data_IF_607490569516
#
_entry.id   IF_607490569516
#
_cell.length_a   1.000
_cell.length_b   1.000
_cell.length_c   1.000
_cell.angle_alpha   90.00
_cell.angle_beta   90.00
_cell.angle_gamma   90.00
#
_symmetry.space_group_name_H-M   'P 1'
#
loop_
_entity.id
_entity.type
_entity.pdbx_description
1 polymer ?
#
# COMPACT_ATOMS: atom_id res chain seq x y z
N UNK A 1 -34.36 14.17 19.98
CA UNK A 1 -32.48 13.55 19.73
C UNK A 1 -32.06 14.93 19.22
N UNK A 2 -31.15 15.24 19.20
CA UNK A 2 -30.01 15.96 18.12
C UNK A 2 -29.17 14.98 17.50
N UNK A 3 -28.97 15.06 16.54
CA UNK A 3 -28.13 14.72 16.00
C UNK A 3 -26.42 14.38 16.09
N UNK A 4 -25.90 13.31 16.50
CA UNK A 4 -24.43 13.11 16.93
C UNK A 4 -23.49 13.99 15.53
N UNK A 5 -22.83 15.07 16.49
CA UNK A 5 -22.05 15.91 15.32
C UNK A 5 -20.82 15.52 15.11
N UNK A 6 -20.33 14.88 14.05
CA UNK A 6 -19.32 14.21 13.53
C UNK A 6 -18.56 15.34 14.11
N UNK A 7 -17.50 15.18 15.25
CA UNK A 7 -16.40 16.43 15.54
C UNK A 7 -15.54 16.19 14.59
N UNK A 8 -15.10 17.07 13.66
CA UNK A 8 -13.89 16.78 12.35
C UNK A 8 -12.58 17.28 13.97
N UNK A 9 -12.16 16.15 14.04
CA UNK A 9 -10.59 16.46 14.35
C UNK A 9 -9.70 17.12 13.54
N UNK A 10 -9.02 18.32 13.92
CA UNK A 10 -8.17 18.79 13.04
C UNK A 10 -7.30 18.13 13.00
N UNK A 11 -6.86 17.50 12.28
CA UNK A 11 -5.43 16.89 12.57
C UNK A 11 -4.64 17.66 12.46
N UNK A 12 -4.18 18.56 13.10
CA UNK A 12 -2.47 19.23 13.10
C UNK A 12 -1.58 18.46 12.66
N UNK A 13 -1.44 18.38 11.22
CA UNK A 13 -0.63 17.71 10.60
C UNK A 13 0.80 18.35 10.78
N UNK A 14 1.73 17.78 11.20
CA UNK A 14 2.99 17.98 10.92
C UNK A 14 3.55 18.07 9.29
N UNK A 15 4.41 19.34 9.09
CA UNK A 15 4.91 19.56 7.70
C UNK A 15 6.27 19.27 8.04
N UNK A 16 6.70 18.95 6.87
CA UNK A 16 8.26 19.07 6.19
C UNK A 16 8.19 19.89 5.03
N UNK A 17 9.22 20.87 5.19
CA UNK A 17 9.58 21.24 4.23
C UNK A 17 10.17 21.53 3.39
N UNK A 18 10.93 20.65 2.57
CA UNK A 18 12.58 21.12 1.43
C UNK A 18 11.95 21.11 0.10
N UNK A 19 13.00 22.04 -0.32
CA UNK A 19 12.40 22.60 -1.55
C UNK A 19 11.46 22.96 -1.96
N UNK A 20 10.77 22.54 -3.04
CA UNK A 20 9.82 23.00 -3.77
C UNK A 20 8.31 22.07 -3.08
N UNK A 21 8.49 20.86 -2.30
CA UNK A 21 7.68 19.74 -1.76
C UNK A 21 7.05 20.21 -0.24
N UNK A 22 6.02 19.77 -0.31
CA UNK A 22 5.62 20.04 1.40
C UNK A 22 5.72 18.24 2.22
N UNK A 23 6.29 17.86 2.43
CA UNK A 23 5.59 16.26 2.99
C UNK A 23 4.74 16.31 4.27
N UNK A 24 3.50 15.94 3.91
CA UNK A 24 2.37 15.85 4.98
C UNK A 24 2.66 14.58 5.76
N UNK A 25 2.55 14.44 6.87
CA UNK A 25 2.55 13.32 8.21
C UNK A 25 1.14 13.47 8.89
N UNK A 26 0.80 12.48 8.68
CA UNK A 26 -1.13 11.76 8.99
C UNK A 26 -0.64 10.86 10.10
N UNK A 27 -1.62 11.12 10.71
CA UNK A 27 -1.60 9.56 12.08
C UNK A 27 -2.24 8.54 11.24
N UNK A 28 -1.82 7.45 11.61
CA UNK A 28 -1.80 6.10 11.13
C UNK A 28 -3.11 5.44 11.80
N UNK A 29 -4.42 5.45 11.44
CA UNK A 29 -5.57 5.10 12.36
C UNK A 29 -5.52 5.68 13.97
N UNK A 30 -6.15 4.94 14.75
CA UNK A 30 -6.05 5.69 15.85
C UNK A 30 -4.69 5.29 16.63
N UNK A 31 -3.74 5.25 16.38
CA UNK A 31 -2.32 4.93 16.77
C UNK A 31 -2.10 6.88 17.28
N UNK A 32 -0.65 6.72 17.97
CA UNK A 32 -0.82 8.04 17.86
C UNK A 32 0.79 8.12 16.84
N UNK A 33 1.33 6.67 16.15
CA UNK A 33 2.25 7.10 14.77
C UNK A 33 1.95 8.03 13.70
N UNK A 34 2.62 8.80 13.52
CA UNK A 34 2.91 9.93 11.93
C UNK A 34 3.89 9.20 11.36
N UNK A 35 2.89 9.18 9.77
CA UNK A 35 3.55 8.60 8.56
C UNK A 35 3.43 9.59 7.50
N UNK A 36 4.42 9.92 6.90
CA UNK A 36 4.21 10.80 5.74
C UNK A 36 3.59 9.99 4.56
N UNK A 37 2.71 11.46 3.88
CA UNK A 37 1.94 11.24 3.32
C UNK A 37 1.99 9.75 1.98
N UNK A 38 3.15 10.36 1.49
CA UNK A 38 4.21 8.98 0.78
C UNK A 38 4.54 8.45 1.59
N UNK A 39 4.76 6.55 1.11
CA UNK A 39 5.24 5.63 1.19
C UNK A 39 6.01 5.27 0.52
N UNK A 40 7.57 4.89 0.93
CA UNK A 40 8.31 4.08 -0.01
C UNK A 40 8.26 2.45 -0.23
N UNK A 41 7.73 2.62 -1.21
CA UNK A 41 7.64 0.64 -1.37
C UNK A 41 8.64 0.22 -2.15
N UNK A 42 9.34 -0.94 -1.96
CA UNK A 42 10.85 -1.56 -1.87
C UNK A 42 10.46 -2.77 -3.03
N UNK A 43 9.69 -3.12 -3.25
CA UNK A 43 9.04 -4.10 -4.03
C UNK A 43 10.35 -4.34 -4.99
N UNK A 44 10.88 -3.80 -5.70
CA UNK A 44 11.78 -3.88 -6.99
C UNK A 44 12.88 -3.99 -6.57
N UNK A 45 13.51 -3.73 -5.34
CA UNK A 45 14.73 -3.87 -4.61
C UNK A 45 15.41 -5.54 -4.43
N UNK A 46 16.58 -4.87 -5.20
CA UNK A 46 17.41 -6.46 -5.04
C UNK A 46 16.80 -7.01 -6.17
N UNK A 47 15.99 -6.92 -7.31
CA UNK A 47 15.62 -7.22 -8.98
C UNK A 47 16.13 -6.04 -9.67
N UNK A 48 14.75 -5.30 -10.02
CA UNK A 48 14.89 -4.27 -11.16
C UNK A 48 15.64 -3.11 -10.39
N UNK A 49 15.80 -2.94 -9.77
CA UNK A 49 16.24 -2.14 -8.87
C UNK A 49 17.52 -2.43 -7.79
N UNK A 50 18.86 -1.82 -8.30
CA UNK A 50 20.54 -2.22 -7.81
C UNK A 50 20.77 -1.66 -6.89
N UNK A 51 21.99 -1.93 -5.97
CA UNK A 51 22.27 -1.14 -4.54
C UNK A 51 22.36 -0.16 -4.65
N UNK A 52 23.01 0.61 -5.44
CA UNK A 52 23.25 2.44 -5.83
C UNK A 52 22.04 2.85 -5.64
N UNK A 53 20.99 2.66 -6.87
CA UNK A 53 19.81 3.05 -7.12
C UNK A 53 19.01 2.84 -6.17
N UNK A 54 18.68 1.91 -5.10
CA UNK A 54 18.24 1.88 -4.13
C UNK A 54 18.52 2.87 -2.77
N UNK A 55 20.03 2.97 -3.21
CA UNK A 55 20.96 4.33 -2.23
C UNK A 55 20.40 5.77 -2.10
N UNK A 56 20.23 5.84 -3.80
CA UNK A 56 20.01 7.29 -4.36
C UNK A 56 18.23 7.44 -3.56
N UNK A 57 17.37 6.99 -3.79
CA UNK A 57 15.89 6.32 -3.44
C UNK A 57 15.74 6.89 -2.44
N UNK A 58 16.82 5.75 -1.49
CA UNK A 58 16.25 6.09 -0.06
C UNK A 58 16.90 7.64 0.61
N UNK A 59 18.00 7.69 0.34
CA UNK A 59 18.43 8.77 0.23
C UNK A 59 17.77 10.37 0.10
N UNK A 60 16.99 10.64 -1.31
CA UNK A 60 16.03 11.13 -1.71
C UNK A 60 14.72 11.06 -1.16
N UNK A 61 14.42 10.22 -0.66
CA UNK A 61 13.10 10.01 -0.32
C UNK A 61 13.20 10.48 1.35
N UNK A 62 14.19 9.95 2.20
CA UNK A 62 14.83 10.80 3.56
C UNK A 62 15.14 12.63 3.18
N UNK A 63 15.41 13.30 2.48
CA UNK A 63 16.00 14.15 2.14
C UNK A 63 14.83 15.23 2.09
N UNK A 64 13.34 14.80 1.54
CA UNK A 64 11.77 14.96 1.48
C UNK A 64 10.86 14.80 2.53
N UNK A 65 11.63 14.17 3.63
CA UNK A 65 11.00 13.95 4.78
C UNK A 65 9.96 12.78 4.88
N UNK A 66 10.35 11.65 3.86
CA UNK A 66 9.71 10.23 4.18
C UNK A 66 9.91 9.90 5.22
N UNK A 67 9.57 9.36 5.81
CA UNK A 67 9.98 8.63 7.23
C UNK A 67 8.70 6.89 6.83
N UNK A 68 8.51 6.63 6.07
CA UNK A 68 7.56 5.37 6.13
C UNK A 68 8.41 4.78 4.77
N UNK A 69 8.31 3.40 5.10
CA UNK A 69 8.80 2.56 4.29
C UNK A 69 8.57 1.06 4.61
N UNK A 70 7.94 0.43 3.06
CA UNK A 70 7.31 -0.65 2.67
C UNK A 70 7.76 -2.02 2.13
N UNK A 71 8.12 -2.86 2.55
CA UNK A 71 8.57 -4.18 2.25
C UNK A 71 8.09 -5.24 2.24
N UNK A 72 8.55 -6.85 2.20
CA UNK A 72 8.30 -7.72 2.38
C UNK A 72 8.72 -8.80 2.61
N UNK A 73 8.49 -10.16 3.35
CA UNK A 73 9.38 -11.21 3.16
C UNK A 73 9.59 -11.72 1.58
N UNK A 74 8.53 -11.98 0.77
CA UNK A 74 8.36 -12.31 -0.51
C UNK A 74 9.22 -11.70 -1.42
N UNK A 75 9.51 -10.43 -1.16
CA UNK A 75 9.49 -9.37 -2.42
C UNK A 75 11.25 -10.14 -2.63
N UNK A 76 11.54 -10.43 -3.83
CA UNK A 76 12.91 -10.92 -4.25
C UNK A 76 13.10 -11.95 -3.45
N UNK A 77 12.55 -12.97 -3.01
CA UNK A 77 12.67 -14.10 -2.06
C UNK A 77 13.65 -13.48 -1.11
N UNK A 78 13.24 -12.32 -0.22
CA UNK A 78 14.12 -11.70 0.95
C UNK A 78 14.91 -10.86 0.38
N UNK A 79 15.26 -10.44 -0.98
CA UNK A 79 16.41 -9.74 -1.34
C UNK A 79 16.13 -7.96 -0.72
N UNK A 80 14.71 -7.70 -1.38
CA UNK A 80 14.28 -6.28 -0.33
C UNK A 80 14.05 -6.11 0.57
N UNK A 81 14.46 -6.97 1.57
CA UNK A 81 14.46 -6.81 3.41
C UNK A 81 15.87 -6.99 3.43
N UNK A 82 17.06 -7.79 2.79
CA UNK A 82 18.64 -7.53 2.98
C UNK A 82 18.94 -6.45 2.56
N UNK A 83 18.54 -5.96 1.28
CA UNK A 83 19.07 -4.40 0.72
C UNK A 83 18.36 -3.42 1.61
N UNK A 84 17.46 -3.16 2.19
CA UNK A 84 17.20 -2.35 3.42
C UNK A 84 17.93 -2.42 4.48
N UNK A 85 18.12 -3.69 5.13
CA UNK A 85 18.79 -3.86 6.32
C UNK A 85 20.37 -2.88 5.85
N UNK A 86 20.92 -3.73 4.88
CA UNK A 86 22.25 -2.14 4.81
C UNK A 86 21.87 -0.59 4.10
N UNK A 87 20.83 -0.43 4.02
CA UNK A 87 20.80 0.84 3.65
C UNK A 87 20.02 1.53 4.91
N UNK A 88 19.19 1.01 5.74
CA UNK A 88 19.14 1.46 6.65
C UNK A 88 19.31 1.34 8.27
N UNK A 89 20.79 1.26 7.72
CA UNK A 89 22.06 0.88 8.78
C UNK A 89 22.65 2.18 9.31
N UNK A 90 22.12 2.70 10.68
CA UNK A 90 22.57 3.82 11.14
C UNK A 90 21.41 5.04 11.19
N UNK A 91 20.27 4.82 10.49
CA UNK A 91 19.42 5.49 10.61
C UNK A 91 17.86 5.15 10.61
N UNK A 92 18.31 3.68 11.13
CA UNK A 92 16.60 2.55 11.39
C UNK A 92 15.42 3.84 12.41
N UNK A 93 16.05 4.07 13.55
CA UNK A 93 15.06 4.66 14.04
C UNK A 93 14.46 6.15 13.00
N UNK A 94 14.88 6.40 12.16
CA UNK A 94 13.92 7.48 11.17
C UNK A 94 13.28 6.99 10.49
N UNK A 95 13.08 5.93 10.71
CA UNK A 95 12.07 5.32 9.98
C UNK A 95 10.74 4.22 10.28
N UNK A 96 9.65 4.57 10.15
CA UNK A 96 8.55 3.35 10.18
C UNK A 96 8.48 2.52 9.02
N UNK A 97 9.09 1.21 9.78
CA UNK A 97 9.57 0.70 9.18
C UNK A 97 7.96 -0.28 9.28
N UNK A 98 7.88 -0.83 7.75
CA UNK A 98 6.68 -2.13 7.95
C UNK A 98 7.41 -3.26 6.49
N UNK A 99 7.27 -4.14 7.02
CA UNK A 99 7.51 -5.69 6.32
C UNK A 99 6.09 -6.51 6.40
N UNK A 100 5.84 -7.39 5.66
CA UNK A 100 4.71 -8.65 5.13
C UNK A 100 4.97 -9.93 5.95
N UNK A 101 4.16 -11.22 5.76
CA UNK A 101 4.14 -12.75 6.08
C UNK A 101 3.11 -13.35 5.78
N UNK A 102 3.25 -14.10 5.20
CA UNK A 102 2.15 -14.79 4.62
C UNK A 102 2.02 -15.49 3.46
N UNK A 103 2.73 -14.92 2.53
CA UNK A 103 2.86 -15.39 1.26
C UNK A 103 3.99 -17.01 1.61
N UNK A 104 3.84 -17.73 -0.09
CA UNK A 104 4.83 -18.80 -0.02
C UNK A 104 6.12 -18.38 -0.19
N UNK A 105 7.43 -18.66 0.70
CA UNK A 105 8.79 -18.55 0.89
C UNK A 105 9.24 -19.67 -0.02
N UNK A 106 8.84 -21.13 0.44
CA UNK A 106 9.45 -21.88 -0.10
C UNK A 106 8.31 -23.07 -0.84
N UNK A 107 8.73 -24.50 -1.18
CA UNK A 107 7.89 -25.46 -1.60
C UNK A 107 7.91 -26.07 -0.28
N UNK A 108 8.66 -26.11 0.84
CA UNK A 108 8.74 -26.83 2.16
C UNK A 108 6.55 -26.49 2.49
N UNK A 109 6.51 -27.78 3.21
CA UNK A 109 5.62 -27.57 4.00
C UNK A 109 5.63 -26.34 5.24
N UNK A 110 4.61 -26.09 5.42
CA UNK A 110 4.86 -25.18 6.42
C UNK A 110 5.55 -23.99 6.41
N UNK A 111 6.02 -23.13 5.12
CA UNK A 111 6.67 -21.88 4.97
C UNK A 111 5.98 -21.14 4.25
N UNK A 112 4.06 -21.37 4.58
CA UNK A 112 3.59 -20.20 4.01
C UNK A 112 2.30 -20.12 4.69
N UNK A 113 1.50 -19.14 4.28
CA UNK A 113 0.17 -18.80 5.55
C UNK A 113 0.79 -18.41 6.49
N UNK A 114 0.13 -18.67 7.86
CA UNK A 114 -0.33 -17.62 9.05
C UNK A 114 -0.19 -18.97 10.43
N UNK A 115 0.60 -20.58 10.29
CA UNK A 115 0.86 -20.99 11.02
C UNK A 115 1.54 -20.35 12.09
N UNK A 116 1.29 -20.72 13.28
CA UNK A 116 1.85 -20.11 14.80
C UNK A 116 3.47 -19.98 14.24
N UNK A 117 3.87 -21.14 14.15
CA UNK A 117 5.20 -21.74 13.84
C UNK A 117 6.19 -20.82 13.20
N UNK A 118 5.52 -20.99 11.95
CA UNK A 118 5.63 -20.19 10.64
C UNK A 118 6.04 -18.84 10.88
N UNK A 119 5.09 -17.89 11.54
CA UNK A 119 4.79 -16.37 11.69
C UNK A 119 6.02 -16.57 12.64
N UNK A 120 6.47 -17.17 13.83
CA UNK A 120 7.21 -16.67 14.69
C UNK A 120 8.66 -16.71 13.93
N UNK A 121 8.53 -17.70 13.17
CA UNK A 121 10.30 -18.25 12.35
C UNK A 121 10.52 -17.09 11.49
N UNK A 122 9.70 -17.05 10.56
CA UNK A 122 9.77 -15.83 9.24
C UNK A 122 9.63 -14.57 9.98
N UNK A 123 9.02 -13.61 10.70
CA UNK A 123 9.69 -12.79 11.33
C UNK A 123 10.71 -12.96 11.85
N UNK A 124 11.35 -13.56 12.82
CA UNK A 124 12.80 -13.91 12.90
C UNK A 124 13.86 -13.89 11.99
N UNK A 125 13.57 -14.46 10.79
CA UNK A 125 13.91 -14.31 9.59
C UNK A 125 13.67 -12.69 8.49
N UNK A 126 12.97 -12.32 9.06
CA UNK A 126 12.89 -10.74 7.94
C UNK A 126 13.51 -10.01 9.41
N UNK A 127 13.69 -9.76 10.36
CA UNK A 127 14.35 -8.96 11.56
C UNK A 127 15.96 -9.06 11.24
N UNK A 128 16.90 -10.50 10.72
CA UNK A 128 17.69 -10.81 10.35
C UNK A 128 17.85 -10.60 8.99
N UNK A 129 17.42 -10.47 7.93
CA UNK A 129 17.45 -9.95 6.75
C UNK A 129 17.35 -8.31 6.93
N UNK A 130 16.30 -7.95 7.66
CA UNK A 130 16.81 -6.43 7.72
C UNK A 130 17.46 -5.66 9.03
N UNK A 131 18.22 -6.83 9.45
CA UNK A 131 19.18 -6.13 10.65
C UNK A 131 19.04 -5.15 11.78
N UNK A 132 17.90 -5.67 11.96
CA UNK A 132 17.10 -5.04 13.54
C UNK A 132 16.52 -5.66 14.22
N UNK A 133 15.98 -5.19 15.37
CA UNK A 133 15.62 -6.13 16.72
C UNK A 133 13.62 -5.81 16.48
N UNK A 134 13.44 -5.02 16.29
CA UNK A 134 12.02 -4.82 15.68
C UNK A 134 11.87 -4.03 14.14
N UNK A 135 10.91 -4.86 13.62
CA UNK A 135 9.84 -3.99 12.57
C UNK A 135 8.47 -2.62 13.61
N UNK A 136 8.77 -1.61 12.88
CA UNK A 136 7.46 -0.55 13.51
C UNK A 136 5.93 -1.48 13.12
N UNK A 137 5.72 -1.75 11.93
CA UNK A 137 4.33 -2.20 10.91
C UNK A 137 4.94 -4.03 10.50
N UNK A 138 4.00 -5.00 11.10
CA UNK A 138 4.19 -6.32 10.28
C UNK A 138 2.49 -6.51 9.96
N UNK A 139 2.54 -6.87 8.66
CA UNK A 139 1.34 -7.02 7.95
C UNK A 139 0.92 -8.12 7.57
N UNK A 140 -0.15 -8.91 7.96
CA UNK A 140 -0.83 -9.95 7.12
C UNK A 140 -0.97 -9.99 5.83
N UNK A 141 -0.47 -10.95 4.47
CA UNK A 141 0.24 -10.34 3.58
C UNK A 141 -0.88 -10.53 2.75
N UNK A 142 -1.81 -11.54 3.18
CA UNK A 142 -3.24 -11.73 2.31
C UNK A 142 -4.02 -12.75 2.94
N UNK A 143 -5.63 -12.30 2.92
CA UNK A 143 -6.35 -12.99 3.34
C UNK A 143 -5.88 -14.47 2.99
N UNK A 144 -6.08 -15.55 3.74
CA UNK A 144 -6.50 -16.82 3.04
C UNK A 144 -8.07 -17.79 3.83
N UNK A 145 -8.54 -17.78 2.96
CA UNK A 145 -10.50 -17.89 2.95
C UNK A 145 -10.19 -19.42 3.61
N UNK A 146 -11.29 -19.35 4.54
CA UNK A 146 -11.55 -20.60 5.27
C UNK A 146 -10.47 -21.11 6.59
N UNK A 147 -9.07 -20.16 6.22
CA UNK A 147 -8.38 -20.16 7.70
C UNK A 147 -9.24 -19.75 9.01
N UNK A 148 -8.86 -20.41 10.08
CA UNK A 148 -9.22 -19.48 11.16
C UNK A 148 -8.03 -18.64 11.84
N UNK A 149 -8.34 -17.78 12.43
CA UNK A 149 -7.75 -16.37 12.44
C UNK A 149 -7.53 -16.19 13.97
N UNK A 150 -7.75 -17.09 15.09
CA UNK A 150 -7.31 -16.92 16.36
C UNK A 150 -6.22 -17.33 16.67
N UNK A 151 -5.22 -18.77 16.16
CA UNK A 151 -3.95 -19.07 15.94
C UNK A 151 -2.72 -17.82 15.26
N UNK A 152 -3.49 -17.32 14.04
CA UNK A 152 -2.38 -16.03 13.94
C UNK A 152 -2.43 -14.94 14.59
N UNK A 153 -3.61 -14.38 14.90
CA UNK A 153 -3.92 -13.03 15.81
C UNK A 153 -3.21 -13.67 17.20
N UNK A 154 -3.12 -14.89 17.85
CA UNK A 154 -2.28 -15.00 19.12
C UNK A 154 -0.91 -15.27 18.90
N UNK A 155 -0.41 -15.38 17.60
CA UNK A 155 0.88 -15.53 17.16
C UNK A 155 1.14 -13.82 17.29
N UNK A 156 0.48 -12.49 16.67
CA UNK A 156 0.92 -11.43 16.45
C UNK A 156 1.17 -10.66 18.08
N UNK A 157 0.04 -11.33 19.14
CA UNK A 157 0.14 -10.91 20.07
C UNK A 157 1.00 -11.05 20.83
N UNK A 158 1.70 -12.16 20.27
CA UNK A 158 2.90 -12.92 21.17
C UNK A 158 4.20 -12.00 20.64
N UNK A 159 4.57 -11.84 19.45
CA UNK A 159 5.29 -10.58 18.54
C UNK A 159 5.22 -8.92 18.94
N UNK A 160 3.70 -9.25 19.43
CA UNK A 160 3.84 -7.65 20.10
C UNK A 160 4.44 -7.80 21.86
N UNK A 161 3.69 -8.20 22.24
CA UNK A 161 4.43 -8.75 23.56
C UNK A 161 6.05 -9.25 23.58
N UNK A 162 6.65 -9.50 22.58
CA UNK A 162 8.08 -9.46 22.87
C UNK A 162 9.15 -8.52 21.95
N UNK A 163 8.30 -7.22 21.96
CA UNK A 163 8.26 -6.11 21.07
C UNK A 163 8.83 -6.21 20.21
N UNK A 164 8.90 -7.00 19.71
CA UNK A 164 9.93 -7.66 17.63
C UNK A 164 8.65 -6.42 16.42
N UNK A 165 7.53 -6.79 17.24
CA UNK A 165 6.58 -5.24 16.43
C UNK A 165 6.24 -4.70 16.85
N UNK A 166 6.07 -3.31 17.06
CA UNK A 166 5.43 -1.48 17.41
C UNK A 166 3.68 -2.04 17.16
N UNK A 167 3.09 -2.44 15.44
CA UNK A 167 2.24 -2.14 15.21
C UNK A 167 1.47 -3.54 14.20
N UNK A 168 0.83 -3.57 13.96
CA UNK A 168 0.25 -4.77 12.90
C UNK A 168 -0.55 -4.31 11.71
N UNK A 169 -0.73 -4.86 10.87
CA UNK A 169 -1.65 -4.21 9.72
C UNK A 169 -2.14 -5.66 8.95
N UNK A 170 -2.90 -5.33 8.57
CA UNK A 170 -4.10 -6.45 7.02
C UNK A 170 -3.55 -6.24 5.83
N UNK A 171 -3.46 -6.60 4.98
CA UNK A 171 -3.10 -6.42 3.17
C UNK A 171 -4.17 -7.30 2.67
N UNK A 172 -4.84 -7.08 2.06
CA UNK A 172 -6.05 -7.47 0.75
C UNK A 172 -6.89 -8.46 1.50
N UNK A 173 -7.31 -8.12 2.45
CA UNK A 173 -8.15 -8.53 3.78
C UNK A 173 -9.64 -7.53 2.97
N UNK A 174 -10.73 -9.15 3.13
CA UNK A 174 -12.44 -8.38 2.80
C UNK A 174 -12.77 -7.56 4.03
N UNK A 175 -13.44 -6.36 3.61
CA UNK A 175 -14.05 -5.91 5.15
C UNK A 175 -14.80 -6.74 6.44
N UNK A 176 -15.48 -7.70 5.32
CA UNK A 176 -16.24 -8.74 6.38
C UNK A 176 -14.94 -9.51 7.31
N UNK A 177 -13.82 -9.53 6.90
CA UNK A 177 -12.95 -10.27 7.51
C UNK A 177 -11.96 -9.46 8.70
N UNK A 178 -11.71 -8.21 7.95
CA UNK A 178 -11.29 -6.72 9.03
C UNK A 178 -12.45 -7.18 10.31
N UNK A 179 -14.29 -7.09 10.09
CA UNK A 179 -14.87 -6.48 11.32
C UNK A 179 -14.76 -8.23 12.27
N UNK A 180 -14.38 -8.97 11.30
CA UNK A 180 -14.11 -10.60 12.13
C UNK A 180 -12.77 -10.68 13.04
N UNK A 181 -11.81 -10.02 12.79
CA UNK A 181 -10.65 -9.81 13.18
C UNK A 181 -10.46 -8.97 14.03
N UNK A 182 -11.41 -7.70 13.88
CA UNK A 182 -11.79 -6.93 14.97
C UNK A 182 -12.64 -7.42 16.47
N UNK A 183 -13.32 -8.57 16.15
CA UNK A 183 -14.13 -9.27 17.04
C UNK A 183 -13.08 -10.16 18.04
N UNK A 184 -12.31 -10.61 17.13
CA UNK A 184 -11.97 -11.89 17.63
C UNK A 184 -10.76 -11.22 18.77
N UNK A 185 -10.00 -9.84 17.93
CA UNK A 185 -8.54 -9.13 18.62
C UNK A 185 -9.57 -8.68 19.99
N UNK A 186 -10.48 -8.26 20.04
CA UNK A 186 -11.43 -7.91 21.28
C UNK A 186 -11.67 -9.11 21.82
N UNK A 187 -11.95 -10.11 22.03
CA UNK A 187 -12.02 -11.44 23.04
C UNK A 187 -10.80 -11.53 23.32
N UNK A 188 -9.27 -11.49 22.65
CA UNK A 188 -8.44 -11.95 23.08
C UNK A 188 -7.69 -11.29 24.00
N UNK A 189 -8.55 -10.05 24.28
CA UNK A 189 -7.84 -8.62 24.93
C UNK A 189 -6.27 -8.20 24.28
N UNK A 190 -6.73 -8.13 22.86
CA UNK A 190 -5.21 -7.93 22.29
C UNK A 190 -5.55 -6.56 21.56
N UNK A 191 -4.61 -5.58 20.81
CA UNK A 191 -4.96 -4.92 19.90
C UNK A 191 -5.43 -5.08 18.52
N UNK A 192 -6.55 -4.44 18.04
CA UNK A 192 -6.90 -4.78 16.66
C UNK A 192 -6.07 -4.24 15.54
N UNK A 193 -5.90 -4.63 13.97
CA UNK A 193 -4.97 -3.54 13.14
C UNK A 193 -5.05 -2.17 13.26
N UNK A 194 -3.93 -1.64 13.73
CA UNK A 194 -3.84 0.10 12.82
C UNK A 194 -3.59 -0.01 11.67
N UNK A 195 -3.24 -0.83 10.52
CA UNK A 195 -3.69 -0.33 9.13
C UNK A 195 -3.96 -1.23 8.54
N UNK A 196 -4.41 -0.78 7.27
CA UNK A 196 -4.98 -1.94 5.97
C UNK A 196 -4.13 -1.55 5.00
N UNK A 197 -3.37 -2.30 4.14
CA UNK A 197 -3.04 -2.03 3.06
C UNK A 197 -3.95 -2.36 1.82
N UNK A 198 -4.80 -1.38 1.16
CA UNK A 198 -5.62 -2.44 -0.09
C UNK A 198 -4.94 -1.77 -1.16
N UNK A 199 -5.70 -2.76 -2.39
CA UNK A 199 -5.49 -2.03 -3.72
C UNK A 199 -6.04 -1.29 -4.10
N UNK A 200 -5.82 -0.16 -3.86
CA UNK A 200 -6.83 0.87 -4.27
C UNK A 200 -6.38 2.27 -4.93
N UNK A 201 -7.10 1.96 -6.44
CA UNK A 201 -6.45 3.31 -7.28
C UNK A 201 -7.94 3.90 -8.13
N UNK A 202 -7.55 4.67 -9.29
CA UNK A 202 -8.37 5.49 -9.86
C UNK A 202 -9.31 4.38 -10.75
N UNK A 203 -8.59 2.92 -11.64
CA UNK A 203 -9.23 2.06 -11.90
C UNK A 203 -9.29 0.98 -11.50
N UNK A 204 -9.48 1.29 -10.06
CA UNK A 204 -10.57 -0.07 -9.05
C UNK A 204 -10.52 0.71 -7.59
N UNK A 205 -11.70 0.93 -8.03
CA UNK A 205 -12.24 1.82 -6.56
C UNK A 205 -13.45 0.88 -5.24
N UNK A 206 -12.98 -0.70 -5.78
CA UNK A 206 -14.01 -1.35 -4.96
C UNK A 206 -13.60 -1.79 -3.57
N UNK A 207 -12.59 -1.16 -2.85
CA UNK A 207 -12.04 -0.54 -1.66
C UNK A 207 -13.19 -0.03 -1.18
N UNK A 208 -13.68 1.04 -1.83
CA UNK A 208 -15.17 2.12 -1.56
C UNK A 208 -16.00 1.43 -0.61
N UNK A 209 -16.66 0.41 -1.19
CA UNK A 209 -17.83 -0.66 -0.98
C UNK A 209 -17.77 -1.08 0.54
N UNK A 210 -16.70 -1.59 1.07
CA UNK A 210 -16.71 -2.38 2.42
C UNK A 210 -15.21 -1.75 3.15
N UNK A 211 -14.07 -2.17 2.89
CA UNK A 211 -12.59 -1.86 2.77
C UNK A 211 -12.79 -0.71 3.50
N UNK A 212 -12.73 0.35 2.99
CA UNK A 212 -12.23 1.74 3.58
C UNK A 212 -13.86 1.76 4.57
N UNK A 213 -14.70 1.96 4.37
CA UNK A 213 -16.10 2.03 5.43
C UNK A 213 -15.24 0.86 6.55
N UNK A 214 -15.11 -0.17 6.15
CA UNK A 214 -14.67 -0.54 7.41
C UNK A 214 -13.48 -0.44 8.59
N UNK A 215 -12.36 0.11 7.79
CA UNK A 215 -11.27 0.75 8.28
C UNK A 215 -11.78 2.21 8.85
N UNK A 216 -12.51 2.96 8.38
CA UNK A 216 -13.15 4.17 9.13
C UNK A 216 -13.95 3.91 10.51
N UNK A 217 -14.89 2.74 10.38
CA UNK A 217 -15.69 2.97 11.23
C UNK A 217 -14.50 1.94 12.22
N UNK A 218 -13.47 1.25 11.95
CA UNK A 218 -13.26 0.59 13.48
C UNK A 218 -11.79 1.61 13.63
N UNK A 219 -11.28 2.74 13.01
CA UNK A 219 -10.14 3.54 13.51
C UNK A 219 -8.96 2.87 12.74
N UNK A 220 -8.79 2.78 11.70
CA UNK A 220 -7.72 1.56 10.67
C UNK A 220 -7.32 2.51 9.96
N UNK A 221 -6.09 3.13 10.36
CA UNK A 221 -5.28 3.91 8.82
C UNK A 221 -5.08 2.69 7.53
N UNK A 222 -5.22 3.59 6.31
CA UNK A 222 -5.29 2.82 5.38
C UNK A 222 -4.07 3.79 4.34
N UNK A 223 -3.15 2.50 4.01
CA UNK A 223 -1.30 2.78 3.39
C UNK A 223 -1.87 1.99 1.90
N UNK A 224 -2.35 2.97 0.76
CA UNK A 224 -2.84 1.81 -0.10
C UNK A 224 -1.60 1.71 -0.76
N UNK A 225 -1.63 0.45 -1.98
CA UNK A 225 -0.64 0.01 -2.69
C UNK A 225 -0.96 0.38 -4.14
N UNK A 226 -0.05 0.47 -5.35
CA UNK A 226 -0.46 0.41 -6.76
C UNK A 226 -1.06 1.98 -7.13
N UNK A 227 -0.72 2.95 -6.61
CA UNK A 227 -1.71 4.15 -6.90
C UNK A 227 -1.87 4.86 -8.63
N UNK A 228 -0.79 4.29 -9.54
CA UNK A 228 -0.48 4.04 -10.62
C UNK A 228 -0.74 2.66 -11.55
N UNK A 229 -1.49 2.13 -10.74
CA UNK A 229 -2.23 1.23 -11.28
C UNK A 229 -1.18 0.27 -12.27
N UNK A 230 0.02 -0.42 -11.41
CA UNK A 230 1.16 -0.83 -12.03
C UNK A 230 2.05 -0.39 -13.47
N UNK A 231 1.39 1.23 -13.84
CA UNK A 231 2.20 2.06 -14.46
C UNK A 231 1.42 2.55 -15.93
N UNK A 232 -0.07 1.90 -15.82
CA UNK A 232 -1.47 2.09 -16.68
C UNK A 232 -1.53 3.27 -16.32
N UNK A 233 -1.43 4.29 -15.39
CA UNK A 233 -2.04 5.34 -14.74
C UNK A 233 -0.67 6.31 -14.91
N UNK A 234 0.40 5.95 -15.77
CA UNK A 234 1.32 6.89 -16.14
C UNK A 234 0.80 7.48 -17.65
N UNK A 235 -0.17 6.88 -18.25
CA UNK A 235 -0.71 6.88 -19.89
C UNK A 235 0.31 6.76 -20.70
N UNK A 236 1.33 5.74 -20.50
CA UNK A 236 2.50 5.45 -21.95
C UNK A 236 2.06 4.35 -22.43
N UNK A 237 0.91 3.43 -22.08
CA UNK A 237 0.23 2.75 -23.13
C UNK A 237 -1.18 2.91 -23.52
N UNK A 238 -0.84 3.27 -24.59
CA UNK A 238 -1.96 3.93 -26.11
C UNK A 238 -3.33 1.97 -26.10
N UNK A 239 -4.25 1.86 -25.95
CA UNK A 239 -5.36 1.38 -26.70
C UNK A 239 -4.58 0.97 -27.98
N UNK A 240 -5.23 -0.70 -27.97
CA UNK A 240 -4.54 -1.18 -29.28
C UNK A 240 -3.61 -1.11 -29.99
N UNK A 241 -2.02 -0.76 -29.66
CA UNK A 241 -1.29 -0.86 -29.47
C UNK A 241 0.02 -1.72 -28.64
N UNK A 242 0.31 -2.20 -29.06
CA UNK A 242 1.75 -2.84 -28.67
C UNK A 242 2.45 -2.49 -27.43
N UNK A 243 2.95 -2.59 -26.13
CA UNK A 243 3.58 -2.01 -25.39
C UNK A 243 5.20 -1.85 -25.59
N UNK A 244 5.62 -0.78 -25.30
CA UNK A 244 6.92 -0.77 -25.98
C UNK A 244 7.69 -1.04 -24.97
N UNK A 245 9.01 -1.80 -25.38
CA UNK A 245 10.26 -2.53 -25.12
C UNK A 245 10.45 -2.30 -24.06
N UNK A 246 11.43 -2.89 -22.84
CA UNK A 246 11.46 -2.51 -21.28
C UNK A 246 10.40 -1.78 -20.57
N UNK A 247 9.04 -1.75 -20.93
CA UNK A 247 7.78 -1.43 -20.34
C UNK A 247 6.97 -2.89 -19.39
N UNK A 248 6.53 -2.79 -18.42
CA UNK A 248 6.19 -3.90 -17.41
C UNK A 248 5.23 -5.04 -18.25
N UNK A 249 4.44 -4.27 -19.20
CA UNK A 249 3.23 -4.73 -19.99
C UNK A 249 4.22 -5.75 -21.41
N UNK A 250 5.28 -5.41 -21.97
CA UNK A 250 6.11 -5.89 -22.74
C UNK A 250 7.17 -7.12 -22.72
N UNK A 251 6.73 -6.94 -20.87
CA UNK A 251 7.67 -8.09 -20.24
C UNK A 251 6.80 -9.66 -19.92
N UNK A 252 5.37 -9.20 -20.18
CA UNK A 252 4.66 -9.94 -19.53
C UNK A 252 4.06 -9.96 -18.25
N UNK A 253 4.13 -9.44 -17.39
CA UNK A 253 3.93 -9.39 -15.94
C UNK A 253 2.52 -9.61 -15.99
N UNK A 254 2.77 -11.01 -15.21
CA UNK A 254 1.42 -11.57 -15.13
C UNK A 254 0.22 -11.15 -14.15
N UNK A 255 0.77 -10.45 -13.37
CA UNK A 255 -0.39 -9.65 -12.34
C UNK A 255 -0.94 -8.48 -13.02
N UNK A 256 0.01 -7.85 -13.65
CA UNK A 256 -0.56 -6.38 -14.61
C UNK A 256 -1.43 -6.91 -15.46
N UNK A 257 -1.22 -8.23 -16.45
CA UNK A 257 -1.91 -8.31 -17.21
C UNK A 257 -3.53 -9.23 -16.77
N UNK A 258 -3.46 -9.72 -15.56
CA UNK A 258 -4.37 -10.07 -14.74
C UNK A 258 -5.70 -9.04 -13.89
N UNK A 259 -4.51 -7.78 -13.76
CA UNK A 259 -5.38 -6.65 -13.03
C UNK A 259 -5.67 -5.41 -13.75
N UNK A 260 -4.55 -4.37 -14.32
CA UNK A 260 -4.96 -3.27 -14.77
C UNK A 260 -4.63 -2.95 -16.59
N UNK A 261 -4.06 -4.30 -17.27
CA UNK A 261 -3.94 -3.93 -18.68
C UNK A 261 -4.76 -4.60 -19.07
N UNK A 262 -6.18 -4.16 -19.56
CA UNK A 262 -7.31 -3.78 -20.34
C UNK A 262 -7.85 -2.97 -20.96
N UNK A 263 -8.31 -3.28 -22.02
CA UNK A 263 -8.64 -2.41 -22.90
C UNK A 263 -9.23 -0.85 -22.42
N UNK A 264 -9.98 -1.44 -21.43
CA UNK A 264 -10.99 -0.51 -20.83
C UNK A 264 -10.48 0.74 -20.25
N UNK A 265 -9.38 0.40 -19.26
CA UNK A 265 -8.63 0.75 -18.30
C UNK A 265 -7.91 1.45 -19.22
N UNK A 266 -7.47 1.20 -20.44
CA UNK A 266 -6.23 1.86 -21.17
C UNK A 266 -7.07 3.22 -21.63
N UNK A 267 -8.50 3.29 -22.04
CA UNK A 267 -9.19 4.02 -22.32
C UNK A 267 -9.23 4.96 -21.47
N UNK A 268 -9.48 4.58 -20.61
CA UNK A 268 -9.70 5.76 -18.94
C UNK A 268 -8.55 6.65 -18.72
N UNK A 269 -7.35 5.53 -19.23
CA UNK A 269 -6.04 5.85 -18.83
C UNK A 269 -5.66 7.55 -19.52
N UNK A 270 -6.30 7.40 -20.84
CA UNK A 270 -5.94 8.15 -22.00
C UNK A 270 -6.92 9.22 -21.84
N UNK A 271 -7.87 9.30 -21.54
CA UNK A 271 -8.67 10.47 -20.97
C UNK A 271 -8.28 11.22 -19.97
N UNK A 272 -7.58 10.65 -18.63
CA UNK A 272 -7.41 11.02 -17.56
C UNK A 272 -6.12 11.75 -17.56
N UNK A 273 -5.15 11.31 -18.70
CA UNK A 273 -3.97 12.22 -18.91
C UNK A 273 -4.12 13.29 -19.77
N UNK A 274 -4.93 13.26 -20.43
CA UNK A 274 -5.28 14.47 -21.44
C UNK A 274 -5.85 15.57 -20.21
N UNK A 275 -6.86 15.19 -19.11
CA UNK A 275 -7.50 15.94 -17.82
C UNK A 275 -6.05 16.54 -17.38
N UNK A 276 -5.15 15.45 -17.15
CA UNK A 276 -4.13 15.96 -15.97
C UNK A 276 -3.10 16.95 -16.61
N UNK A 277 -2.73 16.35 -17.94
CA UNK A 277 -2.09 17.38 -18.55
C UNK A 277 -2.61 19.04 -19.03
N UNK A 278 -3.67 19.36 -18.86
CA UNK A 278 -4.60 20.16 -19.25
C UNK A 278 -4.62 21.05 -17.74
N UNK A 279 -4.34 20.64 -16.22
CA UNK A 279 -4.06 20.86 -15.01
C UNK A 279 -2.54 21.28 -14.90
N UNK A 280 -1.68 21.19 -15.85
CA UNK A 280 0.35 20.76 -15.71
C UNK A 280 0.40 19.73 -15.03
N UNK A 281 0.21 18.81 -14.83
CA UNK A 281 0.44 17.81 -13.74
C UNK A 281 0.86 16.46 -14.37
N UNK A 282 1.17 15.92 -14.55
CA UNK A 282 1.40 14.17 -15.06
C UNK A 282 0.17 13.10 -14.59
N UNK A 283 -0.26 12.17 -15.44
CA UNK A 283 -1.21 11.33 -15.03
C UNK A 283 -0.86 10.63 -13.39
N UNK A 284 0.01 10.44 -13.55
CA UNK A 284 0.85 9.54 -12.35
C UNK A 284 1.11 10.61 -11.00
N UNK A 285 0.97 11.91 -11.14
CA UNK A 285 0.52 13.07 -10.06
C UNK A 285 -0.51 13.26 -9.58
N UNK A 286 -1.70 13.03 -10.79
CA UNK A 286 -2.74 13.64 -11.01
C UNK A 286 -3.69 11.89 -10.10
N UNK A 287 -3.22 10.90 -10.49
CA UNK A 287 -3.74 9.81 -9.28
C UNK A 287 -3.12 9.27 -8.26
N UNK A 288 -1.78 9.53 -7.99
CA UNK A 288 -1.48 9.71 -6.75
C UNK A 288 -1.94 10.29 -5.67
N UNK A 289 -2.42 11.81 -6.30
CA UNK A 289 -2.98 12.89 -5.71
C UNK A 289 -4.56 12.68 -5.13
N UNK A 290 -5.13 12.12 -6.17
CA UNK A 290 -6.50 11.47 -6.28
C UNK A 290 -6.79 10.67 -5.26
N UNK A 291 -5.54 9.19 -4.83
CA UNK A 291 -5.90 8.52 -3.53
C UNK A 291 -5.62 9.14 -2.63
N UNK A 292 -4.59 9.89 -2.28
CA UNK A 292 -4.37 10.62 -1.05
C UNK A 292 -5.56 11.83 -0.83
N UNK A 293 -5.96 12.07 -2.00
CA UNK A 293 -7.31 12.92 -1.19
C UNK A 293 -8.04 12.28 -0.38
N UNK A 294 -8.80 10.81 -0.51
CA UNK A 294 -9.67 10.18 0.13
C UNK A 294 -9.15 9.63 1.63
N UNK A 295 -10.41 10.85 2.88
CA UNK A 295 -10.01 11.10 4.20
C UNK A 295 -9.41 10.08 4.91
N UNK A 296 -9.98 8.77 4.26
CA UNK A 296 -9.75 7.31 5.06
C UNK A 296 -8.20 7.15 4.86
N UNK A 297 -7.28 7.65 3.56
CA UNK A 297 -6.02 6.97 3.05
C UNK A 297 -4.80 8.10 3.84
N UNK A 298 -4.11 7.04 5.18
CA UNK A 298 -3.20 7.95 5.45
C UNK A 298 -1.57 7.84 4.59
N UNK A 299 -1.42 7.16 4.24
CA UNK A 299 -0.26 7.25 3.36
C UNK A 299 -0.87 6.09 2.18
N UNK A 300 0.05 6.70 0.89
CA UNK A 300 0.21 6.07 -0.54
C UNK A 300 1.66 5.33 -0.83
N UNK A 301 1.76 3.94 -0.84
CA UNK A 301 2.99 3.63 -1.11
C UNK A 301 3.00 3.39 -2.93
N UNK A 302 4.21 4.59 -3.08
CA UNK A 302 5.11 4.65 -4.27
C UNK A 302 6.40 3.72 -4.46
N UNK A 303 6.12 2.94 -5.29
CA UNK A 303 7.14 1.73 -6.09
C UNK A 303 7.95 2.23 -6.84
N UNK A 304 8.91 3.15 -6.98
CA UNK A 304 9.43 3.33 -8.08
C UNK A 304 10.88 1.88 -8.27
N UNK A 305 11.13 2.32 -9.88
CA UNK A 305 11.84 1.10 -9.96
C UNK A 305 13.53 2.16 -10.18
N UNK A 306 13.24 3.49 -10.23
CA UNK A 306 14.46 4.65 -10.49
C UNK A 306 14.30 5.79 -9.68
N UNK A 307 15.36 6.55 -9.74
CA UNK A 307 15.62 7.78 -8.65
C UNK A 307 14.48 8.51 -9.52
N UNK A 308 14.65 8.87 -10.84
CA UNK A 308 13.64 9.63 -11.40
C UNK A 308 11.87 9.34 -11.29
N UNK A 309 11.50 8.13 -11.25
CA UNK A 309 10.14 7.49 -11.11
C UNK A 309 10.08 7.77 -9.49
N UNK A 310 11.08 7.92 -8.43
CA UNK A 310 10.49 8.21 -6.89
C UNK A 310 10.23 9.58 -6.93
N UNK A 311 10.94 10.86 -8.00
CA UNK A 311 10.89 11.67 -7.62
C UNK A 311 9.37 12.46 -8.57
N UNK A 312 9.40 11.60 -9.58
CA UNK A 312 7.79 11.80 -10.29
C UNK A 312 6.90 11.74 -9.49
N UNK A 313 6.39 11.01 -7.99
CA UNK A 313 5.70 11.58 -7.23
C UNK A 313 5.83 12.25 -6.45
N UNK A 314 6.82 12.91 -6.23
CA UNK A 314 7.01 14.12 -5.34
C UNK A 314 5.75 14.83 -5.67
N UNK A 315 5.58 16.25 -6.66
CA UNK A 315 4.57 16.79 -7.19
C UNK A 315 3.34 16.21 -6.76
N UNK A 316 2.84 15.33 -6.60
CA UNK A 316 1.44 14.89 -6.33
C UNK A 316 1.14 15.74 -4.92
N UNK A 317 1.91 15.48 -3.96
CA UNK A 317 1.57 16.31 -3.00
C UNK A 317 1.43 17.47 -2.61
N UNK A 318 1.40 18.54 -3.88
CA UNK A 318 1.38 20.02 -3.83
C UNK A 318 0.10 20.41 -4.62
N UNK A 319 -0.37 19.14 -5.47
CA UNK A 319 -1.76 19.09 -5.99
C UNK A 319 -3.16 18.65 -4.88
N UNK A 320 -3.87 19.96 -4.90
CA UNK A 320 -4.96 19.50 -4.58
C UNK A 320 -6.34 19.19 -5.86
N UNK A 321 -7.14 18.12 -5.24
CA UNK A 321 -8.24 17.85 -6.47
C UNK A 321 -9.53 18.41 -6.11
N UNK A 322 -9.60 18.97 -6.86
CA UNK A 322 -10.89 19.63 -7.52
C UNK A 322 -12.18 19.14 -7.56
N UNK A 323 -13.54 19.25 -7.37
CA UNK A 323 -14.75 18.90 -7.83
C UNK A 323 -15.07 18.71 -8.65
N UNK A 324 -14.44 19.18 -10.13
CA UNK A 324 -14.34 18.59 -11.30
C UNK A 324 -13.62 17.81 -11.67
N UNK A 325 -12.45 17.37 -11.07
CA UNK A 325 -11.53 16.21 -11.12
C UNK A 325 -12.66 14.60 -11.00
N UNK A 326 -13.11 15.09 -9.64
CA UNK A 326 -13.57 14.10 -9.11
C UNK A 326 -14.74 14.01 -10.03
N UNK A 327 -15.56 14.63 -10.25
CA UNK A 327 -16.95 14.78 -11.21
C UNK A 327 -16.34 13.71 -12.59
N UNK A 328 -15.26 13.83 -12.86
CA UNK A 328 -14.64 13.30 -14.48
C UNK A 328 -14.91 11.96 -13.94
N UNK A 329 -13.88 11.65 -12.77
CA UNK A 329 -13.58 9.69 -12.07
C UNK A 329 -14.53 9.22 -12.28
N UNK A 330 -15.65 10.11 -11.24
CA UNK A 330 -16.69 9.24 -11.33
C UNK A 330 -17.91 9.18 -12.58
N UNK A 331 -17.32 10.30 -13.37
CA UNK A 331 -17.93 9.50 -14.94
C UNK A 331 -17.78 8.38 -15.37
N UNK A 332 -15.90 8.05 -15.10
CA UNK A 332 -15.33 7.29 -16.12
C UNK A 332 -15.03 5.76 -15.24
N UNK A 333 -15.24 5.96 -14.02
CA UNK A 333 -15.30 4.64 -12.71
C UNK A 333 -15.94 5.25 -11.71
N UNK A 334 -17.12 4.71 -12.09
CA UNK A 334 -18.47 4.95 -10.94
C UNK A 334 -17.71 4.12 -9.17
N UNK A 335 -18.11 5.20 -8.31
CA UNK A 335 -17.64 4.78 -6.92
C UNK A 335 -17.98 3.35 -6.19
N UNK A 336 -17.39 2.53 -5.98
CA UNK A 336 -17.14 1.24 -5.43
C UNK A 336 -16.95 0.05 -6.85
N UNK A 337 -16.33 0.65 -7.85
CA UNK A 337 -16.32 -0.48 -9.00
C UNK A 337 -15.08 -0.32 -9.50
N UNK A 338 -14.88 -1.08 -10.15
CA UNK A 338 -13.50 -1.59 -11.09
C UNK A 338 -13.86 -0.90 -12.66
N UNK A 339 -12.52 -0.62 -13.41
CA UNK A 339 -12.54 0.24 -14.80
C UNK A 339 -13.70 -0.57 -15.46
N UNK A 340 -13.51 -2.20 -15.53
CA UNK A 340 -14.09 -3.04 -16.49
C UNK A 340 -15.29 -3.27 -15.57
N UNK A 341 -16.65 -3.51 -15.55
CA UNK A 341 -17.66 -3.92 -15.55
C UNK A 341 -17.53 -5.39 -14.88
N UNK A 342 -17.99 -5.77 -14.24
CA UNK A 342 -17.62 -7.49 -13.59
C UNK A 342 -16.30 -7.99 -13.24
N UNK A 343 -15.27 -7.10 -13.49
CA UNK A 343 -14.17 -7.40 -13.27
C UNK A 343 -13.99 -8.22 -11.46
N UNK A 344 -12.85 -9.26 -11.55
CA UNK A 344 -12.50 -9.29 -10.53
C UNK A 344 -11.26 -9.76 -10.16
N UNK A 345 -10.44 -9.72 -8.87
CA UNK A 345 -8.59 -10.00 -9.16
C UNK A 345 -8.94 -11.70 -9.09
N UNK A 346 -8.22 -12.10 -10.01
CA UNK A 346 -8.08 -13.43 -10.05
C UNK A 346 -7.28 -14.40 -8.55
N UNK A 347 -6.53 -13.26 -7.66
CA UNK A 347 -5.74 -13.66 -7.24
C UNK A 347 -6.71 -13.90 -5.43
N UNK A 348 -8.02 -12.74 -5.56
CA UNK A 348 -8.83 -12.60 -4.47
C UNK A 348 -9.81 -12.86 -4.95
N UNK A 349 -10.11 -13.96 -5.45
CA UNK A 349 -11.60 -14.02 -6.20
C UNK A 349 -13.06 -13.96 -4.92
N UNK A 350 -14.15 -13.88 -5.51
CA UNK A 350 -15.12 -13.71 -4.94
C UNK A 350 -15.48 -15.06 -4.63
N UNK A 351 -15.73 -15.55 -3.33
CA UNK A 351 -16.21 -17.06 -2.91
C UNK A 351 -17.91 -17.53 -2.71
N UNK A 352 -18.75 -16.50 -3.31
CA UNK A 352 -19.87 -16.53 -3.03
C UNK A 352 -20.32 -17.83 -3.47
N UNK A 353 -19.94 -18.72 -3.87
CA UNK A 353 -20.82 -19.73 -4.40
C UNK A 353 -19.85 -21.38 -3.85
N UNK A 354 -20.02 -21.54 -2.63
CA UNK A 354 -19.07 -22.84 -2.28
C UNK A 354 -19.96 -24.40 -2.10
#
# INVERSE_FOLDING_TARGET
>A
AKPLGWRFVLHLGWCFKNGNHTMHYRTLGKSNLQVSALCLGTMMFGDQTGQDEAAAIVADARAHGVNYIDTADVYTKGASETMLGSLLKGQRHEWVLATKLGNKMSDRVNESHYSRSWMLRELDNSLQRLQTDHVDILYMHRDVIGMDLEEPLRAIDAMLRAGKIRYWGVSNFRGWRIAEIMRIAGQLGMPGPTVCQPYYNLLNRMPEVEILPACNHYGIGVTSYSPVARGVLTGKYAPGQAPAEGTRAARGDKRMSETEFREESLVIAQTLKAHAEAKGITLAQFATAWVLAHRAVSSVIAGPRTLQQWQDYLPALDYTVAPDDEALVDSLVRPGHPSTPGFTDPAYPLNSRV
#
